data_IF_809154649113
#
_entry.id   IF_809154649113
#
_cell.length_a   1.000
_cell.length_b   1.000
_cell.length_c   1.000
_cell.angle_alpha   90.00
_cell.angle_beta   90.00
_cell.angle_gamma   90.00
#
_symmetry.space_group_name_H-M   'P 1'
#
loop_
_entity.id
_entity.type
_entity.pdbx_description
1 polymer ?
#
# COMPACT_ATOMS: atom_id res chain seq x y z
N UNK A 1 -18.00 -8.96 3.05
CA UNK A 1 -16.50 -8.70 2.57
C UNK A 1 -15.96 -8.68 3.50
N UNK A 2 -14.75 -8.82 3.29
CA UNK A 2 -13.59 -8.44 4.49
C UNK A 2 -13.28 -7.14 4.24
N UNK A 3 -12.99 -6.09 5.03
CA UNK A 3 -12.47 -4.90 4.93
C UNK A 3 -11.19 -5.17 4.98
N UNK A 4 -10.53 -4.35 4.57
CA UNK A 4 -8.88 -4.26 4.19
C UNK A 4 -8.35 -3.52 5.33
N UNK A 5 -7.22 -3.86 5.92
CA UNK A 5 -6.66 -3.33 6.46
C UNK A 5 -6.10 -2.12 6.46
N UNK A 6 -5.47 -2.22 5.19
CA UNK A 6 -4.75 -1.06 4.32
C UNK A 6 -5.98 -0.53 3.27
N UNK A 7 -5.85 0.91 3.45
CA UNK A 7 -6.23 1.52 2.45
C UNK A 7 -5.19 2.32 1.41
N UNK A 8 -5.98 2.85 0.16
CA UNK A 8 -5.80 3.87 -0.60
C UNK A 8 -5.46 4.83 0.31
N UNK A 9 -4.35 6.00 -0.18
CA UNK A 9 -3.73 7.10 0.69
C UNK A 9 -3.26 7.06 2.19
N UNK A 10 -2.93 5.81 2.15
CA UNK A 10 -2.01 5.42 3.73
C UNK A 10 -0.58 5.50 3.56
N UNK A 11 0.32 5.99 4.58
CA UNK A 11 1.53 5.92 4.92
C UNK A 11 1.43 4.49 4.87
N UNK A 12 2.46 3.52 4.53
CA UNK A 12 3.22 2.56 4.93
C UNK A 12 4.94 2.25 4.77
N UNK A 13 5.71 1.40 6.04
CA UNK A 13 6.18 0.69 5.21
C UNK A 13 6.69 -0.20 5.22
N UNK A 14 7.65 -0.72 4.02
CA UNK A 14 7.81 -2.48 4.03
C UNK A 14 8.64 -2.67 4.82
N UNK A 15 8.59 -4.03 5.15
CA UNK A 15 9.30 -4.60 6.24
C UNK A 15 9.48 -6.16 5.86
N UNK A 16 9.36 -6.22 4.89
CA UNK A 16 10.43 -7.42 4.23
C UNK A 16 10.48 -7.34 2.45
N UNK A 17 11.68 -8.03 2.01
CA UNK A 17 11.85 -8.02 0.74
C UNK A 17 13.02 -7.04 0.38
N UNK A 18 13.14 -6.62 -1.36
CA UNK A 18 14.41 -6.04 -1.51
C UNK A 18 14.46 -4.89 -1.05
N UNK A 19 12.87 -4.19 -1.16
CA UNK A 19 12.38 -2.76 -0.57
C UNK A 19 12.08 -1.93 0.62
N UNK A 20 12.43 -3.41 1.65
CA UNK A 20 12.86 -3.11 3.33
C UNK A 20 13.31 -1.87 4.08
N UNK A 21 12.43 -1.43 4.44
CA UNK A 21 12.52 0.15 4.97
C UNK A 21 12.00 1.20 4.46
N UNK A 22 11.82 0.93 2.90
CA UNK A 22 10.92 2.04 2.35
C UNK A 22 9.58 2.54 2.88
N UNK A 23 9.47 3.90 2.71
CA UNK A 23 8.27 4.32 3.22
C UNK A 23 7.42 4.76 1.93
N UNK A 24 5.96 4.70 1.36
CA UNK A 24 5.34 4.95 0.61
C UNK A 24 3.67 5.56 0.72
N UNK A 25 3.37 6.17 -0.07
CA UNK A 25 1.77 6.42 0.07
C UNK A 25 1.16 5.42 -0.50
N UNK A 26 0.22 4.27 -0.27
CA UNK A 26 -0.48 3.68 -1.30
C UNK A 26 -0.91 4.11 -1.94
N UNK A 27 -0.78 4.12 -3.05
CA UNK A 27 -1.64 3.99 -4.80
C UNK A 27 -2.67 3.26 -5.06
N UNK A 28 -2.68 2.16 -4.73
CA UNK A 28 -4.06 1.40 -5.47
C UNK A 28 -3.90 -0.37 -4.10
N UNK A 29 -4.85 -0.78 -3.96
CA UNK A 29 -5.10 -1.29 -2.83
C UNK A 29 -6.14 -2.79 -3.76
N UNK A 30 -5.50 -4.39 -4.26
CA UNK A 30 -6.06 -4.92 -4.51
C UNK A 30 -6.42 -5.88 -3.09
N UNK A 31 -7.97 -6.25 -2.85
CA UNK A 31 -8.02 -6.99 -1.61
C UNK A 31 -8.10 -8.19 -2.00
N UNK A 32 -8.67 -8.80 -3.24
CA UNK A 32 -9.17 -9.78 -3.58
C UNK A 32 -7.47 -10.85 -3.65
N UNK A 33 -6.28 -9.77 -4.36
CA UNK A 33 -5.37 -10.47 -4.39
C UNK A 33 -4.65 -10.40 -2.85
N UNK A 34 -4.99 -9.55 -2.18
CA UNK A 34 -3.64 -9.21 -1.23
C UNK A 34 -2.59 -8.96 -1.37
N UNK A 35 -2.80 -7.72 -2.49
CA UNK A 35 -1.77 -6.93 -2.93
C UNK A 35 -2.07 -5.55 -2.95
N UNK A 36 -0.44 -4.98 -2.59
CA UNK A 36 -0.77 -3.40 -2.37
C UNK A 36 -0.09 -2.23 -3.57
N UNK A 37 -0.59 -1.45 -4.24
CA UNK A 37 0.73 -0.78 -4.84
C UNK A 37 1.37 0.59 -3.77
N UNK A 38 2.43 0.92 -4.01
CA UNK A 38 3.13 1.83 -3.21
C UNK A 38 3.75 2.80 -3.98
N UNK A 39 3.67 3.87 -3.59
CA UNK A 39 4.23 4.80 -4.32
C UNK A 39 5.87 4.78 -3.84
N UNK A 40 6.63 5.07 -5.14
CA UNK A 40 8.00 4.18 -5.23
C UNK A 40 8.32 2.70 -4.45
N UNK A 41 7.91 2.05 -4.39
CA UNK A 41 8.20 1.12 -4.44
C UNK A 41 8.09 -0.34 -4.94
N UNK A 42 8.93 -0.82 -4.94
CA UNK A 42 8.59 -2.25 -6.11
C UNK A 42 8.48 -1.67 -7.80
N UNK A 43 9.58 -1.01 -7.63
CA UNK A 43 9.84 -0.05 -9.32
C UNK A 43 9.75 -1.14 -10.18
N UNK A 44 9.06 -1.37 -11.08
CA UNK A 44 9.54 -2.63 -12.24
C UNK A 44 9.72 -1.55 -13.71
N UNK A 45 10.49 -2.10 -14.48
CA UNK A 45 10.99 -1.94 -16.10
C UNK A 45 9.96 -2.21 -16.91
N UNK A 46 8.67 -1.22 -17.75
CA UNK A 46 8.41 -2.31 -18.21
C UNK A 46 8.77 -1.37 -19.87
N UNK A 47 8.55 -2.41 -21.08
CA UNK A 47 9.01 -1.97 -22.12
C UNK A 47 7.58 -2.03 -22.72
N UNK A 48 7.26 -0.50 -23.18
CA UNK A 48 5.84 -0.82 -24.13
C UNK A 48 6.38 -0.22 -25.18
N UNK A 49 4.98 -1.10 -26.44
CA UNK A 49 5.26 -0.58 -27.83
C UNK A 49 4.83 0.13 -28.25
N UNK A 50 5.39 1.02 -29.11
CA UNK A 50 4.79 2.61 -29.73
C UNK A 50 2.87 1.80 -30.38
N UNK A 51 2.38 3.01 -30.02
CA UNK A 51 0.74 3.16 -30.06
C UNK A 51 0.27 4.63 -30.61
N UNK A 52 -0.65 4.57 -31.07
CA UNK A 52 -1.25 5.91 -31.59
C UNK A 52 -0.97 6.89 -30.42
N UNK A 53 -1.23 6.67 -28.67
CA UNK A 53 -1.20 7.19 -27.37
C UNK A 53 0.70 7.56 -27.58
N UNK A 54 1.29 6.85 -27.65
CA UNK A 54 2.49 6.22 -27.43
C UNK A 54 3.59 6.04 -28.31
N UNK A 55 3.46 6.83 -29.12
CA UNK A 55 4.43 6.50 -30.84
C UNK A 55 5.77 6.38 -30.52
N UNK A 56 6.59 6.82 -29.21
CA UNK A 56 7.71 6.57 -29.60
C UNK A 56 8.29 5.29 -28.79
N UNK A 57 7.58 4.75 -27.56
CA UNK A 57 7.59 3.70 -26.82
C UNK A 57 8.52 3.68 -26.27
N UNK A 58 9.11 2.76 -25.69
CA UNK A 58 10.54 2.90 -24.65
C UNK A 58 10.12 1.91 -23.01
N UNK A 59 10.39 3.00 -22.80
CA UNK A 59 11.25 2.03 -21.43
C UNK A 59 10.09 3.02 -20.54
N UNK A 60 8.81 2.31 -19.76
CA UNK A 60 8.91 2.93 -18.34
C UNK A 60 8.32 2.17 -17.30
N UNK A 61 9.02 3.40 -16.20
CA UNK A 61 9.33 2.28 -14.83
C UNK A 61 8.10 3.06 -13.82
N UNK A 62 7.46 1.67 -12.98
CA UNK A 62 5.97 1.89 -12.36
C UNK A 62 6.37 0.70 -11.59
N UNK A 63 5.48 1.10 -10.48
CA UNK A 63 5.28 0.10 -9.26
C UNK A 63 4.59 -0.84 -9.43
N UNK A 64 5.30 -1.99 -9.08
CA UNK A 64 4.46 -3.29 -9.34
C UNK A 64 3.74 -3.52 -7.70
N UNK A 65 2.78 -4.48 -7.75
CA UNK A 65 1.99 -4.44 -6.58
C UNK A 65 2.75 -5.56 -5.57
N UNK A 66 2.52 -5.32 -4.77
CA UNK A 66 3.52 -6.02 -3.70
C UNK A 66 2.08 -6.67 -2.54
N UNK A 67 2.75 -7.82 -2.09
CA UNK A 67 2.04 -8.61 -1.02
C UNK A 67 1.56 -7.47 0.29
N UNK A 68 0.24 -7.63 0.66
CA UNK A 68 0.18 -6.89 1.65
C UNK A 68 0.27 -6.80 3.26
N UNK A 69 1.09 -8.26 3.22
CA UNK A 69 1.92 -8.99 4.68
C UNK A 69 3.43 -8.16 4.76
N UNK A 70 3.74 -7.40 3.26
CA UNK A 70 5.12 -7.00 3.27
C UNK A 70 5.11 -5.79 3.68
N UNK A 71 3.98 -4.85 3.93
CA UNK A 71 3.96 -3.50 4.72
C UNK A 71 3.35 -3.71 5.60
N UNK A 72 3.90 -2.39 6.69
CA UNK A 72 2.72 -2.53 8.08
C UNK A 72 2.46 -0.36 7.95
N UNK A 73 1.24 -0.27 8.36
CA UNK A 73 0.57 0.90 8.20
C UNK A 73 1.59 1.89 9.20
N UNK A 74 2.13 2.87 8.76
CA UNK A 74 2.99 3.98 9.75
C UNK A 74 2.08 5.03 10.85
N UNK A 75 1.44 4.92 11.67
CA UNK A 75 0.89 6.02 12.46
C UNK A 75 2.05 6.27 13.25
N UNK A 76 1.52 8.02 13.25
CA UNK A 76 2.80 9.22 13.80
C UNK A 76 4.02 8.53 13.25
N UNK A 77 4.41 8.40 12.30
CA UNK A 77 5.93 7.94 11.89
C UNK A 77 6.08 7.06 12.11
N UNK A 78 5.89 5.51 13.03
CA UNK A 78 5.92 4.51 13.75
C UNK A 78 5.27 3.19 13.17
N UNK A 79 5.62 2.00 12.66
CA UNK A 79 5.14 0.84 11.92
C UNK A 79 4.11 0.27 12.90
N UNK A 80 3.19 -0.11 12.85
CA UNK A 80 1.75 -0.60 13.38
C UNK A 80 1.35 -1.34 12.75
N UNK A 81 0.45 -2.87 13.66
CA UNK A 81 -0.66 -3.29 12.81
C UNK A 81 -1.73 -2.46 13.37
N UNK A 82 -2.64 -2.59 12.25
CA UNK A 82 -3.99 -2.56 12.63
C UNK A 82 -5.54 -3.45 13.07
N UNK A 83 -5.86 -2.83 13.49
CA UNK A 83 -6.91 -3.83 14.42
C UNK A 83 -8.68 -2.80 13.54
N UNK A 84 -9.51 -3.62 14.19
CA UNK A 84 -10.88 -3.05 14.23
C UNK A 84 -11.72 -3.33 15.26
N UNK A 85 -11.87 -1.78 15.47
CA UNK A 85 -12.87 -1.52 16.64
C UNK A 85 -14.24 -1.05 15.86
N UNK A 86 -15.59 -1.11 16.84
CA UNK A 86 -16.90 -0.45 16.88
C UNK A 86 -16.50 0.34 17.93
N UNK A 87 -16.99 1.90 17.43
CA UNK A 87 -16.82 2.62 17.62
C UNK A 87 -18.21 3.65 17.32
N UNK A 88 -18.93 3.80 18.69
CA UNK A 88 -20.13 4.06 18.63
C UNK A 88 -20.90 4.31 16.96
N UNK A 89 -20.80 2.82 17.14
CA UNK A 89 -21.82 2.19 16.02
C UNK A 89 -21.43 2.00 14.59
N UNK A 90 -19.86 2.04 14.51
CA UNK A 90 -19.50 2.20 13.24
C UNK A 90 -17.94 1.51 13.57
N UNK A 91 -17.50 0.59 12.68
CA UNK A 91 -16.38 -0.29 12.65
C UNK A 91 -15.03 0.58 12.21
N UNK A 92 -13.65 0.78 13.13
CA UNK A 92 -12.99 1.80 12.64
C UNK A 92 -11.85 1.06 12.71
N UNK A 93 -10.68 1.52 11.85
CA UNK A 93 -9.25 0.89 12.08
C UNK A 93 -8.73 1.53 12.90
N UNK A 94 -7.81 0.89 13.80
CA UNK A 94 -6.96 1.00 15.06
C UNK A 94 -5.45 0.58 15.26
N UNK A 95 -4.93 1.61 15.57
CA UNK A 95 -3.04 1.66 15.10
C UNK A 95 -2.98 0.91 16.29
N UNK A 96 -3.14 -0.43 16.48
CA UNK A 96 -2.71 -1.49 17.57
C UNK A 96 -1.76 -1.05 18.72
N UNK A 97 -0.62 -0.08 18.05
CA UNK A 97 0.68 0.12 18.93
C UNK A 97 0.29 0.66 19.74
N UNK A 98 -0.37 1.92 19.07
CA UNK A 98 -1.39 3.31 20.52
C UNK A 98 -2.58 2.86 21.16
N UNK A 99 -3.15 2.45 20.31
CA UNK A 99 -4.65 1.56 20.48
C UNK A 99 -5.72 3.07 19.94
N UNK A 100 -4.96 4.26 19.38
CA UNK A 100 -5.51 5.31 18.41
C UNK A 100 -6.77 4.58 17.79
N UNK A 101 -7.66 5.45 17.22
CA UNK A 101 -8.58 5.30 15.82
C UNK A 101 -8.34 6.07 14.85
N UNK A 102 -7.59 5.02 13.07
CA UNK A 102 -7.10 6.00 12.77
C UNK A 102 -8.28 6.69 11.67
N UNK A 103 -9.34 6.14 11.78
CA UNK A 103 -10.59 6.45 10.73
C UNK A 103 -12.38 5.65 10.97
#
# INVERSE_FOLDING_TARGET
MATSKIKRDDTVKVIAGKDKDREGKVLHVDPKNHRVVVEGVNMVTKHTKPSAANQTGGIVRQEAPIDVSNVMYLHNGKPTRIGFEVRDGKKVRVAKATGEAID
#
